data_IF_129357151353
#
_entry.id   IF_129357151353
#
_cell.length_a   1.000
_cell.length_b   1.000
_cell.length_c   1.000
_cell.angle_alpha   90.00
_cell.angle_beta   90.00
_cell.angle_gamma   90.00
#
_symmetry.space_group_name_H-M   'P 1'
#
loop_
_entity.id
_entity.type
_entity.pdbx_description
1 polymer ?
#
# COMPACT_ATOMS: atom_id res chain seq x y z
N UNK A 1 -2.44 28.26 36.81
CA UNK A 1 -2.23 27.42 35.70
C UNK A 1 -1.58 26.04 36.03
N UNK A 2 -1.95 24.71 35.80
CA UNK A 2 -1.66 23.88 36.85
C UNK A 2 -0.88 22.91 36.14
N UNK A 3 0.40 23.01 37.15
CA UNK A 3 1.60 21.56 37.03
C UNK A 3 1.04 20.25 36.59
N UNK A 4 -0.07 20.14 36.51
CA UNK A 4 -1.14 18.87 35.99
C UNK A 4 -0.63 19.27 34.40
N UNK A 5 -1.55 20.16 33.80
CA UNK A 5 -1.37 20.35 32.50
C UNK A 5 -0.52 20.26 31.69
N UNK A 6 1.02 20.75 32.63
CA UNK A 6 2.27 20.74 32.09
C UNK A 6 2.92 19.25 31.79
N UNK A 7 2.57 18.32 32.97
CA UNK A 7 2.55 17.10 32.96
C UNK A 7 2.39 16.05 31.96
N UNK A 8 0.75 16.29 31.44
CA UNK A 8 0.24 15.81 30.06
C UNK A 8 0.81 16.49 29.04
N UNK A 9 1.09 17.47 29.03
CA UNK A 9 1.67 18.07 27.36
C UNK A 9 3.15 17.37 27.09
N UNK A 10 4.21 17.39 28.54
CA UNK A 10 5.02 16.83 27.86
C UNK A 10 5.00 15.22 27.77
N UNK A 11 4.19 14.47 28.74
CA UNK A 11 3.57 13.33 28.03
C UNK A 11 2.98 13.06 26.44
N UNK A 12 2.31 13.81 26.43
CA UNK A 12 1.69 14.08 24.70
C UNK A 12 2.80 14.04 24.05
N UNK A 13 3.88 14.78 24.29
CA UNK A 13 4.90 15.31 23.31
C UNK A 13 5.73 13.26 23.00
N UNK A 14 5.76 12.57 24.19
CA UNK A 14 6.39 11.30 23.90
C UNK A 14 5.51 10.18 23.43
N UNK A 15 4.55 10.50 23.61
CA UNK A 15 3.23 9.55 22.64
C UNK A 15 2.63 10.04 21.48
N UNK A 16 2.78 11.46 21.08
CA UNK A 16 2.57 11.27 19.78
C UNK A 16 3.45 12.46 19.23
N UNK A 17 4.85 12.00 18.66
CA UNK A 17 5.43 12.23 18.29
C UNK A 17 5.18 13.47 17.18
N UNK A 18 6.14 14.84 16.89
CA UNK A 18 5.61 15.48 15.76
C UNK A 18 5.08 14.99 14.35
N UNK A 19 4.34 15.80 13.98
CA UNK A 19 3.37 15.59 12.27
C UNK A 19 3.21 14.10 12.57
N UNK A 20 2.97 13.32 13.75
CA UNK A 20 1.79 12.27 13.32
C UNK A 20 0.37 12.87 13.90
N UNK A 21 -0.45 11.66 13.21
CA UNK A 21 -1.77 12.08 13.48
C UNK A 21 -2.28 10.68 14.56
N UNK A 22 -3.51 11.50 15.47
CA UNK A 22 -4.06 10.39 16.12
C UNK A 22 -5.71 11.09 16.07
N UNK A 23 -6.45 10.33 15.96
CA UNK A 23 -7.67 9.98 16.07
C UNK A 23 -8.22 10.84 17.49
N UNK A 24 -9.73 11.04 17.88
CA UNK A 24 -10.28 11.65 19.31
C UNK A 24 -10.32 9.84 19.78
N UNK A 25 -10.26 8.95 19.69
CA UNK A 25 -10.49 7.70 20.01
C UNK A 25 -9.36 7.03 20.48
N UNK A 26 -8.03 7.51 20.09
CA UNK A 26 -6.66 6.88 20.76
C UNK A 26 -6.12 8.09 21.60
N UNK A 27 -6.57 9.86 21.52
CA UNK A 27 -6.26 10.19 22.57
C UNK A 27 -7.21 10.22 23.89
N UNK A 28 -8.31 9.93 23.53
CA UNK A 28 -9.14 9.08 24.89
C UNK A 28 -8.89 8.48 25.41
N UNK A 29 -8.53 7.50 24.91
CA UNK A 29 -7.27 6.24 25.51
C UNK A 29 -6.35 6.71 26.18
N UNK A 30 -6.14 7.20 25.83
CA UNK A 30 -4.33 7.57 26.73
C UNK A 30 -4.96 9.54 27.35
N UNK A 31 -5.58 9.51 28.06
CA UNK A 31 -6.57 10.29 28.72
C UNK A 31 -6.70 12.06 28.37
N UNK A 32 -6.39 11.84 26.82
CA UNK A 32 -7.08 13.35 26.88
C UNK A 32 -8.40 13.43 25.91
N UNK A 33 -9.26 14.19 27.11
CA UNK A 33 -10.38 14.42 27.47
C UNK A 33 -10.86 15.46 26.12
N UNK A 34 -12.29 15.34 26.02
CA UNK A 34 -12.55 16.12 24.98
C UNK A 34 -12.32 17.58 25.31
N UNK A 35 -12.66 17.77 26.43
CA UNK A 35 -12.67 19.20 27.13
C UNK A 35 -10.73 19.70 26.93
N UNK A 36 -10.06 18.73 27.22
CA UNK A 36 -8.92 18.99 27.09
C UNK A 36 -8.12 18.89 25.64
N UNK A 37 -8.64 18.22 24.86
CA UNK A 37 -8.07 18.54 23.56
C UNK A 37 -8.52 19.80 22.68
N UNK A 38 -9.69 20.37 23.07
CA UNK A 38 -10.31 21.66 22.38
C UNK A 38 -9.52 22.60 23.05
N UNK A 39 -8.81 22.92 24.40
CA UNK A 39 -7.94 23.42 24.99
C UNK A 39 -6.92 23.50 24.57
N UNK A 40 -6.15 22.25 24.26
CA UNK A 40 -4.78 22.22 23.45
C UNK A 40 -4.87 22.67 22.06
N UNK A 41 -5.79 22.72 21.30
CA UNK A 41 -6.28 23.06 20.02
C UNK A 41 -6.40 24.59 20.06
N UNK A 42 -6.69 25.27 20.96
CA UNK A 42 -6.92 26.76 21.08
C UNK A 42 -5.64 27.33 21.53
N UNK A 43 -5.33 26.67 22.68
CA UNK A 43 -3.34 27.05 22.69
C UNK A 43 -2.96 26.76 21.66
N UNK A 44 -3.55 26.38 21.03
CA UNK A 44 -2.27 25.76 19.41
C UNK A 44 -1.24 25.01 19.50
N UNK A 45 -1.38 24.07 21.17
CA UNK A 45 -0.34 22.52 21.20
C UNK A 45 -0.70 21.64 20.26
N UNK A 46 -1.97 21.61 19.85
CA UNK A 46 -2.39 20.54 18.49
C UNK A 46 -3.08 21.47 17.45
N UNK A 47 -3.21 21.10 16.31
CA UNK A 47 -4.12 21.61 15.11
C UNK A 47 -4.90 20.10 15.01
N UNK A 48 -6.11 20.28 14.35
CA UNK A 48 -6.89 19.57 13.71
C UNK A 48 -7.05 19.51 11.71
N UNK A 49 -6.17 18.71 11.34
CA UNK A 49 -6.53 18.60 10.40
C UNK A 49 -7.46 17.95 9.58
N UNK A 50 -8.53 16.90 10.16
CA UNK A 50 -9.59 16.47 9.75
C UNK A 50 -10.33 16.88 10.97
N UNK A 51 -12.39 16.14 11.07
CA UNK A 51 -12.79 16.03 12.03
C UNK A 51 -12.44 15.10 13.35
N UNK A 52 -12.04 15.57 14.41
CA UNK A 52 -11.73 14.38 15.47
C UNK A 52 -10.08 14.06 15.26
N UNK A 53 -9.23 14.17 14.02
CA UNK A 53 -8.21 14.31 14.19
C UNK A 53 -7.47 14.91 15.03
N UNK A 54 -6.00 14.86 14.95
CA UNK A 54 -5.26 16.03 15.86
C UNK A 54 -3.64 15.66 15.20
N UNK A 55 -3.25 16.46 15.51
CA UNK A 55 -1.89 16.11 15.59
C UNK A 55 -0.65 17.39 16.52
N UNK A 56 0.37 17.16 16.10
CA UNK A 56 1.49 18.31 16.81
C UNK A 56 2.33 18.75 15.97
N UNK A 57 1.60 19.68 15.01
CA UNK A 57 2.40 20.58 13.80
C UNK A 57 2.12 21.26 13.79
N UNK A 58 2.77 22.22 12.64
CA UNK A 58 2.48 23.45 11.95
C UNK A 58 2.67 23.22 9.90
N UNK A 59 3.96 22.31 10.25
CA UNK A 59 3.79 22.30 8.39
C UNK A 59 3.31 21.30 7.79
N UNK A 60 3.54 21.87 6.73
CA UNK A 60 2.24 20.63 5.78
C UNK A 60 2.25 19.66 6.19
N UNK A 61 1.15 18.85 6.02
CA UNK A 61 1.01 17.39 6.16
C UNK A 61 1.61 16.59 5.40
N UNK A 62 2.14 15.34 5.01
CA UNK A 62 2.17 14.54 4.28
C UNK A 62 1.99 13.49 4.06
N UNK A 63 1.53 12.53 2.84
CA UNK A 63 1.32 11.33 2.56
C UNK A 63 1.84 9.94 3.81
N UNK A 64 3.41 10.13 3.77
CA UNK A 64 4.30 9.22 4.44
C UNK A 64 3.70 9.77 5.85
N UNK A 65 3.58 10.71 6.62
CA UNK A 65 3.58 10.82 8.08
C UNK A 65 1.79 10.40 8.02
N UNK A 66 0.74 10.22 7.19
CA UNK A 66 -0.27 9.62 7.23
C UNK A 66 -0.09 8.30 7.72
N UNK A 67 0.56 7.51 7.03
CA UNK A 67 0.64 6.28 7.16
C UNK A 67 1.35 5.87 8.09
N UNK A 68 2.39 5.96 8.38
CA UNK A 68 3.34 6.13 9.67
C UNK A 68 2.28 6.41 10.69
N UNK A 69 1.22 7.31 11.06
CA UNK A 69 0.25 7.37 11.70
C UNK A 69 -0.67 6.44 11.66
N UNK A 70 -1.24 5.89 10.72
CA UNK A 70 -2.10 4.69 10.80
C UNK A 70 -1.33 3.39 10.66
N UNK A 71 -0.15 3.42 10.88
CA UNK A 71 0.65 1.82 10.95
C UNK A 71 1.27 2.06 12.63
N UNK A 72 2.05 3.23 13.24
CA UNK A 72 2.58 3.05 14.56
C UNK A 72 1.57 3.58 15.45
N UNK A 73 0.61 4.56 15.19
CA UNK A 73 0.48 5.22 16.14
C UNK A 73 -1.31 4.66 16.24
N UNK A 74 -2.00 4.23 15.03
CA UNK A 74 -3.01 3.50 15.44
C UNK A 74 -2.78 1.93 15.08
N UNK A 75 -1.25 1.50 15.10
CA UNK A 75 -0.97 -0.19 14.90
C UNK A 75 -2.12 -0.53 14.27
N UNK A 76 -2.84 0.15 12.83
CA UNK A 76 -3.73 -0.72 12.04
C UNK A 76 -2.52 -1.47 10.86
N UNK A 77 -3.27 -3.01 10.75
CA UNK A 77 -2.32 -3.51 10.29
C UNK A 77 -2.66 -3.26 8.39
N UNK A 78 -2.34 -1.91 8.16
CA UNK A 78 -2.12 -1.53 7.06
C UNK A 78 -0.26 -1.50 6.26
N UNK A 79 -0.46 -1.56 4.87
CA UNK A 79 0.71 -1.73 4.21
C UNK A 79 0.61 -1.27 2.68
N UNK A 80 1.33 -0.13 2.86
CA UNK A 80 1.51 0.63 1.41
C UNK A 80 2.16 -0.57 0.04
N UNK A 81 0.85 -0.27 -0.81
CA UNK A 81 1.08 -1.64 -1.96
C UNK A 81 0.91 -1.47 -3.19
N UNK A 82 0.95 -1.88 -3.99
CA UNK A 82 0.39 -2.16 -5.71
C UNK A 82 1.29 -0.85 -6.64
N UNK A 83 0.82 -0.23 -7.17
CA UNK A 83 1.60 0.47 -7.70
C UNK A 83 2.67 1.41 -6.60
N UNK A 84 1.86 1.86 -5.86
CA UNK A 84 2.44 2.91 -4.23
C UNK A 84 3.96 2.48 -4.11
N UNK A 85 3.50 1.24 -4.16
CA UNK A 85 5.34 0.82 -2.93
C UNK A 85 6.03 -0.18 -4.39
N UNK A 86 5.31 0.10 -5.96
CA UNK A 86 6.37 -0.14 -6.71
C UNK A 86 7.35 1.15 -6.71
N UNK A 87 6.75 2.55 -6.97
CA UNK A 87 6.62 3.22 -7.06
C UNK A 87 7.85 3.80 -5.93
N UNK A 88 7.72 3.77 -4.90
CA UNK A 88 8.83 3.69 -3.73
C UNK A 88 10.09 2.86 -3.88
N UNK A 89 9.89 1.76 -4.65
CA UNK A 89 10.97 1.03 -4.73
C UNK A 89 11.61 1.09 -6.02
N UNK A 90 11.44 2.24 -6.34
CA UNK A 90 12.59 2.54 -7.37
C UNK A 90 11.89 1.92 -8.89
N UNK A 91 10.78 1.66 -9.17
CA UNK A 91 9.97 1.78 -10.50
C UNK A 91 9.27 2.94 -10.69
N UNK A 92 9.18 3.79 -10.36
CA UNK A 92 8.39 4.95 -11.07
C UNK A 92 8.86 5.35 -12.29
N UNK A 93 9.87 5.18 -12.49
CA UNK A 93 10.42 5.59 -14.59
C UNK A 93 9.60 4.66 -15.68
N UNK A 94 8.74 3.65 -14.98
CA UNK A 94 7.99 2.41 -15.76
C UNK A 94 6.50 3.12 -15.87
N UNK A 95 5.97 4.58 -14.71
CA UNK A 95 4.78 5.06 -14.33
C UNK A 95 4.59 6.42 -14.99
N UNK A 96 4.12 6.14 -16.01
CA UNK A 96 4.16 7.98 -16.59
C UNK A 96 3.15 8.96 -15.72
N UNK A 97 2.05 8.79 -15.00
CA UNK A 97 1.40 9.53 -14.10
C UNK A 97 1.92 9.76 -12.82
N UNK A 98 2.12 11.04 -12.32
CA UNK A 98 2.61 11.59 -11.33
C UNK A 98 1.65 11.03 -10.23
N UNK A 99 1.87 10.28 -9.06
CA UNK A 99 1.58 9.91 -8.04
C UNK A 99 -0.03 10.58 -7.00
N UNK A 100 -0.82 11.16 -7.88
CA UNK A 100 -1.80 11.28 -7.21
C UNK A 100 -2.81 10.28 -5.89
N UNK A 101 -2.66 8.81 -5.69
CA UNK A 101 -3.11 8.17 -5.03
C UNK A 101 -2.24 7.22 -4.51
N UNK A 102 -2.55 6.88 -3.44
CA UNK A 102 -1.88 5.78 -2.24
C UNK A 102 -2.47 5.04 -2.05
N UNK A 103 -1.87 3.61 -2.26
CA UNK A 103 -3.00 1.88 -2.16
C UNK A 103 -2.33 1.66 -1.15
N UNK A 104 -3.24 1.69 -0.30
CA UNK A 104 -3.20 0.65 0.76
C UNK A 104 -4.04 -0.63 1.04
N UNK A 105 -3.11 -1.54 1.29
CA UNK A 105 -3.74 -2.82 1.81
C UNK A 105 -3.66 -3.31 3.18
N UNK A 106 -5.10 -4.09 3.42
CA UNK A 106 -4.66 -4.87 4.73
C UNK A 106 -6.41 -5.39 5.28
N UNK A 107 -6.17 -6.30 5.93
CA UNK A 107 -7.31 -6.78 6.47
C UNK A 107 -8.71 -6.07 7.08
N UNK A 108 -8.28 -4.88 7.52
CA UNK A 108 -9.01 -4.00 8.16
C UNK A 108 -9.36 -2.66 7.32
N UNK A 109 -10.62 -1.92 7.34
CA UNK A 109 -10.57 -0.54 6.44
C UNK A 109 -9.68 0.50 7.33
N UNK A 110 -8.88 1.33 6.50
CA UNK A 110 -8.71 2.77 7.58
C UNK A 110 -9.34 3.27 7.99
N UNK A 111 -9.76 4.67 8.75
CA UNK A 111 -10.12 5.19 9.14
C UNK A 111 -10.80 6.31 8.43
N UNK A 112 -12.88 6.70 8.40
CA UNK A 112 -13.02 7.60 7.17
C UNK A 112 -13.12 9.10 7.45
N UNK A 113 -12.15 9.42 8.50
CA UNK A 113 -11.65 10.69 8.39
C UNK A 113 -10.12 10.63 7.13
N UNK A 114 -9.63 9.78 6.39
CA UNK A 114 -8.41 10.12 6.06
C UNK A 114 -8.83 10.34 4.49
N UNK A 115 -10.66 10.04 4.54
CA UNK A 115 -10.35 11.04 3.03
C UNK A 115 -10.77 12.32 2.94
N UNK A 116 -10.65 12.94 4.18
CA UNK A 116 -11.01 14.34 4.57
C UNK A 116 -9.69 15.79 5.07
N UNK A 117 -8.46 14.71 4.98
CA UNK A 117 -7.50 15.39 4.66
C UNK A 117 -7.08 16.28 3.81
N UNK A 118 -6.51 17.42 4.24
CA UNK A 118 -6.17 18.29 3.53
C UNK A 118 -4.35 17.38 2.77
N UNK A 119 -4.81 17.38 1.53
CA UNK A 119 -4.05 16.53 0.69
C UNK A 119 -4.46 16.31 -0.52
N UNK A 120 -3.25 16.55 -1.21
CA UNK A 120 -3.93 16.77 -2.85
C UNK A 120 -3.70 15.12 -3.71
N UNK A 121 -3.93 14.10 -2.58
CA UNK A 121 -3.31 12.81 -2.61
C UNK A 121 -4.83 11.83 -2.49
N UNK A 122 -5.28 11.46 -2.81
CA UNK A 122 -6.02 10.09 -2.49
C UNK A 122 -5.94 8.98 -1.77
N UNK A 123 -6.36 8.35 -1.05
CA UNK A 123 -5.93 6.89 -0.63
C UNK A 123 -6.97 6.35 -0.78
N UNK A 124 -6.98 4.60 -1.52
CA UNK A 124 -7.18 3.90 -2.02
C UNK A 124 -7.22 2.29 -1.32
N UNK A 125 -8.11 2.05 0.06
CA UNK A 125 -7.88 0.65 0.68
C UNK A 125 -8.53 -0.51 0.04
N UNK A 126 -7.24 -1.20 -0.14
CA UNK A 126 -7.69 -3.08 -0.47
C UNK A 126 -8.01 -3.50 0.27
N UNK A 127 -9.16 -4.71 0.59
CA UNK A 127 -9.06 -5.46 1.08
C UNK A 127 -8.03 -6.49 1.07
N UNK A 128 -6.50 -7.31 1.58
CA UNK A 128 -5.77 -7.84 1.47
C UNK A 128 -6.21 -9.42 1.15
N UNK A 129 -7.27 -9.91 2.03
CA UNK A 129 -7.87 -11.06 1.79
C UNK A 129 -8.57 -11.24 0.84
N UNK A 130 -8.57 -10.07 -0.20
CA UNK A 130 -9.33 -10.87 -1.25
C UNK A 130 -8.28 -11.82 -1.99
N UNK A 131 -7.22 -10.72 -2.00
CA UNK A 131 -6.05 -11.39 -2.60
C UNK A 131 -5.13 -12.61 -2.22
N UNK A 132 -5.00 -12.21 -1.03
CA UNK A 132 -3.98 -13.27 -0.16
C UNK A 132 -4.76 -13.30 1.23
N UNK A 133 -5.72 -14.85 1.22
CA UNK A 133 -6.62 -15.03 2.58
C UNK A 133 -5.65 -15.52 3.60
N UNK A 134 -4.44 -16.34 3.45
CA UNK A 134 -3.86 -16.16 4.18
C UNK A 134 -2.52 -15.37 4.61
N UNK A 135 -2.47 -13.76 4.12
CA UNK A 135 -1.65 -12.95 4.68
C UNK A 135 -0.07 -13.01 4.41
N UNK A 136 0.35 -14.06 3.71
CA UNK A 136 1.51 -14.79 3.45
C UNK A 136 2.74 -13.59 3.55
N UNK A 137 2.57 -12.60 3.09
CA UNK A 137 3.88 -11.63 2.87
C UNK A 137 4.04 -11.43 4.59
N UNK A 138 5.58 -12.35 4.77
CA UNK A 138 6.44 -12.23 5.65
C UNK A 138 7.18 -10.70 5.87
N UNK A 139 7.61 -10.13 6.90
CA UNK A 139 7.96 -8.54 6.88
C UNK A 139 8.74 -8.79 5.61
N UNK A 140 8.60 -7.58 4.88
CA UNK A 140 9.17 -6.18 4.52
C UNK A 140 10.63 -6.42 4.30
N UNK A 141 11.29 -6.05 2.61
CA UNK A 141 12.74 -6.31 2.30
C UNK A 141 13.67 -5.31 3.97
N UNK A 142 14.75 -5.71 3.84
CA UNK A 142 15.70 -5.95 5.13
C UNK A 142 16.15 -3.76 4.95
N UNK A 143 15.46 -3.55 4.02
CA UNK A 143 15.45 -1.69 4.08
C UNK A 143 14.03 -1.02 4.53
N UNK A 144 13.12 -0.73 5.59
CA UNK A 144 11.96 0.16 5.26
C UNK A 144 12.93 1.39 4.72
N UNK A 145 11.86 1.62 3.92
CA UNK A 145 11.82 2.88 3.99
C UNK A 145 11.63 4.21 5.09
N UNK A 146 12.80 4.88 5.38
CA UNK A 146 12.16 5.44 6.40
C UNK A 146 12.23 6.90 6.58
N UNK A 147 10.96 7.03 7.28
CA UNK A 147 10.61 9.13 7.34
C UNK A 147 11.09 9.82 8.00
N UNK A 148 11.60 10.47 7.83
CA UNK A 148 12.04 11.52 9.09
C UNK A 148 10.43 12.26 9.16
N UNK A 149 10.66 11.89 11.04
CA UNK A 149 9.11 12.75 11.59
C UNK A 149 9.45 12.86 13.00
N UNK A 150 9.57 14.96 13.12
CA UNK A 150 9.70 15.11 14.04
C UNK A 150 10.64 14.73 14.89
N UNK A 151 12.14 14.74 14.36
CA UNK A 151 13.31 14.23 14.84
C UNK A 151 13.39 12.90 14.85
N UNK A 152 12.18 11.74 14.51
CA UNK A 152 12.43 10.44 14.66
C UNK A 152 12.91 9.63 13.12
N UNK A 153 13.02 8.56 13.21
CA UNK A 153 13.15 7.76 11.82
C UNK A 153 12.11 6.44 11.89
N UNK A 154 10.98 6.91 11.16
CA UNK A 154 10.41 5.78 11.00
C UNK A 154 10.32 4.96 10.23
N UNK A 155 10.24 4.11 10.21
CA UNK A 155 10.12 3.11 8.85
C UNK A 155 8.37 2.85 8.41
N UNK A 156 8.04 3.03 7.02
CA UNK A 156 7.18 2.23 6.59
C UNK A 156 6.91 1.23 5.73
N UNK A 157 5.87 0.19 6.68
CA UNK A 157 5.65 -0.90 5.84
C UNK A 157 4.68 -1.25 4.34
N UNK A 158 5.96 -1.58 3.58
CA UNK A 158 5.51 -1.68 1.94
C UNK A 158 5.44 -2.95 1.53
N UNK A 159 4.39 -3.46 0.76
CA UNK A 159 4.57 -4.99 0.15
C UNK A 159 5.84 -4.78 -0.29
N UNK A 160 6.40 -6.13 -0.69
CA UNK A 160 7.77 -6.74 -1.18
C UNK A 160 7.09 -6.52 -2.62
N UNK A 161 8.17 -6.28 -3.47
CA UNK A 161 8.45 -5.95 -4.96
C UNK A 161 7.38 -7.12 -5.61
N UNK A 162 7.47 -8.36 -5.43
CA UNK A 162 6.67 -9.33 -5.63
C UNK A 162 5.29 -9.53 -5.56
N UNK A 163 4.86 -9.05 -4.30
CA UNK A 163 3.13 -9.44 -3.98
C UNK A 163 2.94 -7.81 -4.46
N UNK A 164 3.55 -6.51 -4.21
CA UNK A 164 3.20 -5.32 -5.09
C UNK A 164 3.21 -5.37 -6.75
N UNK A 165 3.50 -6.66 -7.33
CA UNK A 165 2.95 -6.47 -8.68
C UNK A 165 2.02 -7.35 -8.76
N UNK A 166 1.51 -8.49 -7.58
CA UNK A 166 0.43 -8.94 -8.25
C UNK A 166 -0.56 -8.45 -7.75
N UNK A 167 -0.54 -7.15 -6.63
CA UNK A 167 -1.56 -6.02 -6.14
C UNK A 167 -1.83 -4.99 -7.09
N UNK A 168 -1.03 -4.70 -8.03
CA UNK A 168 -0.99 -3.90 -9.28
C UNK A 168 -1.53 -4.93 -10.48
N UNK A 169 -1.61 -5.92 -10.64
CA UNK A 169 -2.41 -6.64 -11.68
C UNK A 169 -3.92 -7.13 -11.12
N UNK A 170 -3.73 -7.06 -10.15
CA UNK A 170 -5.43 -6.85 -9.47
C UNK A 170 -6.08 -5.90 -9.64
N UNK A 171 -5.91 -4.91 -10.16
CA UNK A 171 -6.21 -3.26 -10.93
C UNK A 171 -6.43 -3.15 -11.93
N UNK A 172 -6.11 -4.09 -12.97
CA UNK A 172 -6.63 -4.38 -14.09
C UNK A 172 -7.81 -5.36 -14.44
N UNK A 173 -8.53 -4.74 -15.29
CA UNK A 173 -8.27 -3.15 -16.38
C UNK A 173 -8.87 -2.05 -15.62
N UNK A 174 -9.48 -2.28 -14.96
CA UNK A 174 -10.28 -1.00 -14.39
C UNK A 174 -9.49 0.29 -13.99
N UNK A 175 -8.24 -0.48 -13.15
CA UNK A 175 -7.76 1.14 -12.51
C UNK A 175 -6.19 1.19 -13.16
N UNK A 176 -5.69 0.05 -13.59
CA UNK A 176 -4.40 0.08 -14.63
C UNK A 176 -4.22 -0.42 -15.80
N UNK A 177 -3.44 0.20 -16.36
CA UNK A 177 -2.88 -0.38 -18.26
C UNK A 177 -2.37 -1.63 -18.26
N UNK A 178 -2.78 -2.05 -19.27
CA UNK A 178 -1.75 -3.31 -19.96
C UNK A 178 -0.53 -2.78 -19.84
N UNK A 179 -0.39 -1.68 -20.62
CA UNK A 179 0.91 -1.49 -21.30
C UNK A 179 1.60 -0.74 -20.15
N UNK A 180 1.17 0.15 -19.08
CA UNK A 180 1.90 0.32 -17.81
C UNK A 180 2.50 -0.87 -17.24
N UNK A 181 1.28 -1.95 -17.29
CA UNK A 181 1.49 -3.76 -16.34
C UNK A 181 2.80 -4.04 -17.22
N UNK A 182 2.83 -4.30 -18.46
CA UNK A 182 4.04 -4.89 -19.53
C UNK A 182 5.62 -4.11 -18.82
N UNK A 183 5.08 -3.05 -18.98
CA UNK A 183 6.43 -1.67 -19.05
C UNK A 183 7.07 -2.50 -17.73
N UNK A 184 6.00 -2.21 -16.79
CA UNK A 184 6.80 -2.27 -14.94
C UNK A 184 7.33 -4.15 -15.12
N UNK A 185 6.70 -4.64 -15.74
CA UNK A 185 7.42 -6.14 -15.92
C UNK A 185 8.50 -6.75 -16.10
N UNK A 186 8.41 -5.57 -17.12
CA UNK A 186 9.75 -5.62 -18.66
C UNK A 186 10.50 -5.46 -17.27
N UNK A 187 10.99 -4.38 -16.38
CA UNK A 187 12.15 -4.23 -15.48
C UNK A 187 12.38 -5.10 -14.14
N UNK A 188 11.53 -6.03 -14.32
CA UNK A 188 11.04 -6.94 -13.19
C UNK A 188 12.17 -8.05 -12.57
N UNK A 189 13.44 -7.92 -13.15
CA UNK A 189 14.28 -9.09 -13.69
C UNK A 189 15.18 -9.99 -12.17
N UNK A 190 14.82 -8.90 -10.77
CA UNK A 190 15.45 -8.99 -9.67
C UNK A 190 14.19 -9.97 -9.26
N UNK A 191 13.10 -10.12 -9.11
CA UNK A 191 12.29 -10.22 -8.25
C UNK A 191 12.83 -12.06 -7.66
N UNK A 192 12.74 -12.56 -6.49
CA UNK A 192 13.09 -13.41 -5.39
C UNK A 192 12.24 -14.54 -6.34
N UNK A 193 12.27 -15.85 -6.28
CA UNK A 193 11.41 -17.26 -7.18
C UNK A 193 11.22 -17.81 -6.23
N UNK A 194 11.69 -17.68 -4.52
CA UNK A 194 11.25 -18.48 -3.93
C UNK A 194 9.95 -17.70 -2.93
N UNK A 195 10.00 -15.77 -3.04
CA UNK A 195 8.83 -15.28 -2.85
C UNK A 195 7.70 -15.46 -3.75
N UNK A 196 8.19 -15.40 -4.43
CA UNK A 196 7.20 -15.73 -6.22
C UNK A 196 6.07 -16.98 -5.87
N UNK A 197 7.13 -17.99 -5.71
CA UNK A 197 6.34 -19.39 -5.44
C UNK A 197 5.48 -19.18 -3.99
N UNK A 198 5.94 -18.55 -3.17
CA UNK A 198 4.57 -18.55 -1.80
C UNK A 198 3.22 -17.82 -2.16
N UNK A 199 3.96 -16.53 -2.80
CA UNK A 199 2.66 -15.57 -3.38
C UNK A 199 1.75 -16.25 -4.15
N UNK A 200 2.32 -16.43 -5.18
CA UNK A 200 1.46 -17.59 -6.58
C UNK A 200 0.71 -18.50 -6.03
N UNK A 201 1.55 -19.38 -5.08
CA UNK A 201 0.45 -20.74 -4.46
C UNK A 201 -0.26 -20.23 -3.57
N UNK A 202 -0.33 -19.06 -2.55
CA UNK A 202 -1.45 -18.38 -2.00
C UNK A 202 -2.70 -17.47 -2.55
N UNK A 203 -2.39 -16.60 -3.51
CA UNK A 203 -2.63 -16.16 -4.26
C UNK A 203 -4.11 -16.52 -4.40
N UNK A 204 -5.76 -15.54 -4.14
CA UNK A 204 -6.65 -16.05 -4.72
C UNK A 204 -7.24 -15.99 -6.11
N UNK A 205 -6.63 -15.09 -6.64
CA UNK A 205 -7.09 -14.44 -7.79
C UNK A 205 -6.18 -15.50 -9.32
N UNK A 206 -7.27 -16.20 -9.68
CA UNK A 206 -6.65 -16.54 -10.66
C UNK A 206 -6.44 -15.95 -12.16
N UNK A 207 -6.99 -14.44 -11.97
CA UNK A 207 -6.89 -13.48 -12.70
C UNK A 207 -5.39 -13.06 -12.91
N UNK A 208 -5.20 -13.03 -11.48
CA UNK A 208 -3.75 -12.63 -11.03
C UNK A 208 -2.13 -13.03 -11.75
N UNK A 209 -2.66 -14.93 -11.15
CA UNK A 209 -1.76 -15.43 -11.72
C UNK A 209 -1.58 -15.82 -12.81
N UNK A 210 -2.52 -15.95 -13.49
CA UNK A 210 -2.35 -16.19 -15.34
C UNK A 210 -2.06 -14.54 -16.27
N UNK A 211 -2.05 -13.20 -15.40
CA UNK A 211 -1.45 -12.16 -16.27
C UNK A 211 -0.51 -12.04 -15.62
N UNK A 212 0.44 -12.66 -14.43
CA UNK A 212 1.55 -12.39 -13.79
C UNK A 212 2.50 -13.24 -14.99
N UNK A 213 2.18 -14.51 -15.36
CA UNK A 213 2.80 -15.38 -15.60
C UNK A 213 2.41 -15.37 -17.53
N UNK A 214 1.95 -14.22 -17.80
CA UNK A 214 1.55 -14.21 -19.46
C UNK A 214 3.00 -13.09 -19.51
N UNK A 215 2.56 -11.79 -18.19
CA UNK A 215 3.69 -11.08 -18.70
C UNK A 215 5.52 -11.56 -18.47
N UNK A 216 5.48 -12.64 -17.50
CA UNK A 216 6.45 -12.91 -17.01
C UNK A 216 7.44 -13.80 -18.35
N UNK A 217 6.37 -14.74 -19.29
CA UNK A 217 6.76 -15.35 -20.16
C UNK A 217 7.55 -14.66 -21.36
N UNK A 218 6.42 -13.40 -21.04
CA UNK A 218 6.47 -12.55 -22.68
C UNK A 218 7.81 -11.70 -22.73
N UNK A 219 8.56 -11.46 -21.19
CA UNK A 219 9.94 -10.70 -21.05
C UNK A 219 10.90 -11.91 -20.70
N UNK A 220 10.64 -13.23 -20.91
CA UNK A 220 11.56 -14.65 -20.62
C UNK A 220 12.66 -14.10 -19.57
N UNK A 221 11.54 -13.81 -18.34
CA UNK A 221 12.87 -13.72 -17.24
C UNK A 221 13.36 -14.81 -16.84
N UNK A 222 14.37 -14.42 -16.56
CA UNK A 222 15.49 -15.83 -15.63
C UNK A 222 14.63 -16.63 -14.30
N UNK A 223 14.30 -16.22 -13.29
CA UNK A 223 13.44 -16.18 -12.03
C UNK A 223 12.64 -17.14 -13.04
N UNK A 224 11.76 -16.98 -14.01
CA UNK A 224 10.13 -17.34 -13.97
C UNK A 224 10.30 -18.88 -14.30
N UNK A 225 12.09 -19.39 -14.58
CA UNK A 225 12.42 -20.86 -14.84
C UNK A 225 12.30 -21.57 -13.51
N UNK A 226 12.26 -21.23 -12.56
CA UNK A 226 12.62 -21.23 -11.04
C UNK A 226 10.90 -21.75 -10.49
N UNK A 227 10.42 -20.81 -11.02
CA UNK A 227 8.69 -21.44 -10.54
C UNK A 227 8.36 -22.52 -10.56
N UNK A 228 8.18 -23.48 -9.82
CA UNK A 228 7.14 -25.05 -9.82
C UNK A 228 5.97 -24.57 -10.15
N UNK A 229 5.66 -25.11 -12.09
CA UNK A 229 4.04 -24.07 -12.20
C UNK A 229 3.15 -25.40 -11.58
N UNK A 230 3.63 -26.76 -11.27
CA UNK A 230 2.53 -27.80 -11.12
C UNK A 230 1.90 -27.25 -9.35
N UNK A 231 2.26 -26.36 -8.34
CA UNK A 231 1.98 -25.41 -7.04
C UNK A 231 0.85 -24.97 -7.44
N UNK A 232 0.82 -24.15 -8.88
CA UNK A 232 0.20 -22.65 -9.18
C UNK A 232 -1.21 -23.36 -9.88
N UNK A 233 -2.23 -23.22 -8.98
CA UNK A 233 -3.77 -23.35 -9.05
C UNK A 233 -3.88 -22.36 -10.57
N UNK A 234 -3.90 -22.04 -11.67
CA UNK A 234 -4.41 -21.51 -12.49
C UNK A 234 -5.85 -21.94 -13.40
N UNK A 235 -6.72 -22.40 -12.35
CA UNK A 235 -7.83 -22.35 -12.87
C UNK A 235 -8.28 -23.07 -13.70
N UNK A 236 -9.98 -22.94 -14.02
CA UNK A 236 -10.10 -23.72 -15.25
C UNK A 236 -10.76 -22.50 -16.39
N UNK A 237 -11.33 -22.48 -17.98
CA UNK A 237 -11.79 -21.95 -18.53
C UNK A 237 -11.03 -20.58 -19.06
N UNK A 238 -12.06 -20.12 -19.83
CA UNK A 238 -10.75 -18.58 -20.70
C UNK A 238 -11.66 -17.63 -19.80
N UNK A 239 -10.84 -16.46 -19.90
CA UNK A 239 -11.16 -15.30 -19.09
C UNK A 239 -11.11 -13.95 -20.22
N UNK A 240 -12.01 -13.52 -19.86
CA UNK A 240 -12.07 -12.16 -21.63
C UNK A 240 -11.98 -11.26 -20.52
N UNK A 241 -10.65 -10.16 -20.50
CA UNK A 241 -10.54 -9.40 -19.61
C UNK A 241 -10.82 -7.41 -20.49
N UNK A 242 -10.59 -8.09 -21.64
CA UNK A 242 -10.71 -6.79 -22.63
C UNK A 242 -11.37 -7.18 -23.90
N UNK A 243 -12.72 -6.23 -24.13
CA UNK A 243 -13.17 -6.46 -25.37
C UNK A 243 -12.26 -6.11 -26.73
N UNK A 244 -12.25 -7.27 -27.76
CA UNK A 244 -11.58 -6.65 -28.65
C UNK A 244 -9.96 -7.58 -28.89
N UNK A 245 -9.75 -8.09 -27.37
CA UNK A 245 -8.29 -8.27 -27.05
C UNK A 245 -7.98 -10.27 -27.99
N UNK A 246 -6.67 -10.30 -28.17
CA UNK A 246 -6.75 -11.37 -28.33
C UNK A 246 -6.98 -12.63 -26.95
N UNK A 247 -7.25 -13.74 -27.07
CA UNK A 247 -6.51 -15.17 -26.37
C UNK A 247 -5.18 -15.10 -26.35
N UNK A 248 -4.88 -15.52 -24.95
CA UNK A 248 -3.52 -16.26 -24.83
C UNK A 248 -3.91 -17.91 -24.94
N UNK A 249 -3.48 -19.00 -25.24
CA UNK A 249 -4.20 -19.86 -25.40
C UNK A 249 -3.06 -20.82 -24.42
N UNK A 250 -2.57 -20.35 -23.62
CA UNK A 250 -1.01 -21.12 -22.81
C UNK A 250 -1.51 -20.35 -21.36
N UNK A 251 -2.36 -19.72 -21.32
CA UNK A 251 -2.83 -18.67 -20.40
C UNK A 251 -4.37 -18.80 -19.97
N UNK A 252 -4.79 -19.11 -21.03
CA UNK A 252 -6.36 -18.54 -21.06
C UNK A 252 -6.82 -17.96 -20.70
N UNK A 253 -6.17 -16.51 -21.18
CA UNK A 253 -6.74 -14.88 -20.54
C UNK A 253 -6.65 -14.18 -21.56
N UNK A 254 -7.61 -13.58 -22.22
CA UNK A 254 -7.55 -12.04 -23.10
C UNK A 254 -6.93 -10.28 -22.70
N UNK A 255 -6.07 -10.83 -23.46
CA UNK A 255 -5.19 -9.51 -23.00
C UNK A 255 -5.54 -8.63 -24.50
N UNK A 256 -4.67 -7.11 -24.56
CA UNK A 256 -5.07 -6.05 -25.71
C UNK A 256 -4.18 -7.24 -27.00
N UNK A 257 -4.40 -6.72 -27.97
CA UNK A 257 -4.01 -7.30 -29.56
C UNK A 257 -2.89 -7.43 -29.40
N UNK A 258 -2.80 -6.36 -29.12
CA UNK A 258 -0.82 -5.92 -29.65
C UNK A 258 -0.29 -6.46 -29.11
N UNK A 259 -0.10 -7.28 -27.28
CA UNK A 259 0.42 -7.47 -26.30
C UNK A 259 0.31 -9.40 -26.77
N UNK A 260 -0.79 -9.55 -27.26
CA UNK A 260 -1.24 -10.95 -27.44
C UNK A 260 -0.15 -11.81 -29.16
N UNK A 261 0.52 -12.07 -28.80
CA UNK A 261 1.51 -12.23 -30.32
C UNK A 261 2.70 -12.73 -30.03
N UNK A 262 3.42 -13.64 -28.90
CA UNK A 262 4.69 -14.50 -29.09
C UNK A 262 3.98 -15.64 -28.73
#
# INVERSE_FOLDING_TARGET
MDMHSGKKLNRLQQELPEGLLADAAWMEAHGYSSALRSQYVRAGWLNSPARRVYRRSRTPLTWQQVIVSLQTVLELPLTVGGRTALEQQGYAHYLSTAMHEVHLYGPKRPPTWLASLPLDITFRWHNSLRLFPDDVDAPSEPSPVMVGVGGLTLPIRYSSKERAVLELLDELPDHESFHQADALMEGMSDLSPRRLQTLLEACASVKVKRLFLFFADRHRHAWRFRLDMSYIDLGSGKRALVKGGKLDPRYNITVPSDLGGV
#
